data_IF_953961018690
#
_entry.id   IF_953961018690
#
_cell.length_a   1.000
_cell.length_b   1.000
_cell.length_c   1.000
_cell.angle_alpha   90.00
_cell.angle_beta   90.00
_cell.angle_gamma   90.00
#
_symmetry.space_group_name_H-M   'P 1'
#
loop_
_entity.id
_entity.type
_entity.pdbx_description
1 polymer ?
#
# COMPACT_ATOMS: atom_id res chain seq x y z
N UNK A 1 5.29 -15.96 9.54
CA UNK A 1 4.23 -15.79 8.32
C UNK A 1 4.57 -14.56 7.49
N UNK A 2 4.49 -15.00 6.50
CA UNK A 2 5.20 -14.43 5.14
C UNK A 2 3.84 -13.52 4.62
N UNK A 3 3.43 -12.30 4.31
CA UNK A 3 2.72 -12.10 3.59
C UNK A 3 3.18 -11.83 2.25
N UNK A 4 1.64 -12.25 1.31
CA UNK A 4 2.37 -12.73 -0.29
C UNK A 4 3.00 -11.58 -1.36
N UNK A 5 2.21 -10.10 -0.34
CA UNK A 5 3.15 -8.95 -1.00
C UNK A 5 4.08 -8.71 -1.48
N UNK A 6 5.14 -9.28 -0.37
CA UNK A 6 6.47 -9.89 -0.67
C UNK A 6 7.33 -10.91 -1.59
N UNK A 7 6.21 -11.60 -1.87
CA UNK A 7 6.65 -12.57 -2.71
C UNK A 7 6.45 -11.77 -4.80
N UNK A 8 5.17 -11.09 -4.56
CA UNK A 8 4.67 -10.44 -5.88
C UNK A 8 5.95 -9.53 -6.08
N UNK A 9 6.38 -8.54 -4.82
CA UNK A 9 7.03 -7.42 -4.93
C UNK A 9 8.63 -7.65 -5.44
N UNK A 10 8.92 -8.50 -4.43
CA UNK A 10 10.33 -9.26 -5.22
C UNK A 10 10.17 -9.93 -6.44
N UNK A 11 9.56 -10.42 -6.82
CA UNK A 11 9.44 -11.13 -8.21
C UNK A 11 8.96 -9.88 -9.31
N UNK A 12 8.80 -9.02 -9.28
CA UNK A 12 8.62 -7.42 -9.74
C UNK A 12 10.16 -7.04 -10.02
N UNK A 13 10.17 -6.80 -9.24
CA UNK A 13 11.95 -5.98 -9.18
C UNK A 13 13.07 -7.29 -9.43
N UNK A 14 13.26 -8.52 -8.92
CA UNK A 14 13.78 -9.17 -9.87
C UNK A 14 13.62 -9.30 -11.50
N UNK A 15 12.24 -9.47 -11.76
CA UNK A 15 12.27 -8.87 -13.11
C UNK A 15 12.32 -7.31 -13.82
N UNK A 16 12.65 -6.68 -13.44
CA UNK A 16 13.29 -5.21 -13.76
C UNK A 16 14.65 -5.41 -13.82
N UNK A 17 15.65 -6.30 -12.71
CA UNK A 17 16.70 -6.42 -12.59
C UNK A 17 17.30 -6.93 -13.72
N UNK A 18 18.21 -6.70 -14.51
CA UNK A 18 18.86 -7.68 -15.65
C UNK A 18 20.17 -8.31 -15.03
N UNK A 19 21.26 -7.80 -14.42
CA UNK A 19 22.37 -8.49 -14.14
C UNK A 19 22.10 -8.10 -12.54
N UNK A 20 21.90 -9.52 -11.30
CA UNK A 20 21.96 -9.08 -10.18
C UNK A 20 22.71 -11.10 -9.69
N UNK A 21 23.54 -10.70 -8.90
CA UNK A 21 23.83 -12.31 -8.73
C UNK A 21 23.18 -12.96 -7.00
N UNK A 22 23.40 -13.69 -7.31
CA UNK A 22 22.48 -14.75 -6.20
C UNK A 22 23.10 -14.25 -4.54
N UNK A 23 24.28 -14.01 -4.21
CA UNK A 23 24.53 -13.45 -3.18
C UNK A 23 24.10 -12.22 -2.83
N UNK A 24 23.75 -11.38 -3.56
CA UNK A 24 23.79 -9.78 -3.75
C UNK A 24 21.60 -9.64 -3.97
N UNK A 25 20.98 -10.60 -4.03
CA UNK A 25 19.87 -11.13 -4.41
C UNK A 25 19.37 -11.52 -2.68
N UNK A 26 19.96 -12.53 -2.24
CA UNK A 26 19.30 -13.19 -1.25
C UNK A 26 18.76 -11.69 -0.05
N UNK A 27 19.93 -10.59 0.75
CA UNK A 27 19.71 -9.98 1.54
C UNK A 27 18.81 -8.84 1.04
N UNK A 28 19.37 -8.43 -0.36
CA UNK A 28 17.98 -7.75 -1.09
C UNK A 28 16.48 -7.93 -0.98
N UNK A 29 16.37 -9.46 -0.71
CA UNK A 29 14.69 -9.87 -0.66
C UNK A 29 13.92 -9.16 0.96
N UNK A 30 14.87 -8.93 1.72
CA UNK A 30 14.34 -8.27 3.38
C UNK A 30 14.36 -7.27 3.00
N UNK A 31 14.57 -5.76 2.58
CA UNK A 31 14.33 -4.75 2.47
C UNK A 31 13.41 -4.34 1.30
N UNK A 32 12.36 -5.20 0.77
CA UNK A 32 11.69 -5.08 -0.01
C UNK A 32 10.38 -4.59 1.16
N UNK A 33 10.21 -3.52 0.86
CA UNK A 33 8.88 -1.93 1.10
C UNK A 33 8.67 -1.70 -0.29
N UNK A 34 6.86 -1.09 -0.12
CA UNK A 34 5.96 -0.40 -0.65
C UNK A 34 6.71 0.88 -1.36
N UNK A 35 7.49 1.98 -0.32
CA UNK A 35 8.10 2.99 -1.02
C UNK A 35 9.34 2.67 -1.78
N UNK A 36 10.06 2.01 -1.19
CA UNK A 36 11.20 1.86 -2.09
C UNK A 36 10.81 0.53 -3.52
N UNK A 37 10.16 0.04 -3.52
CA UNK A 37 9.33 -0.73 -4.62
C UNK A 37 8.57 0.13 -5.67
N UNK A 38 7.75 1.30 -5.04
CA UNK A 38 7.18 2.26 -5.85
C UNK A 38 8.18 2.70 -6.84
N UNK A 39 8.95 3.40 -5.75
CA UNK A 39 9.98 4.29 -6.49
C UNK A 39 10.39 3.34 -7.45
N UNK A 40 11.19 2.52 -6.77
CA UNK A 40 12.21 1.35 -7.86
C UNK A 40 11.36 1.38 -9.18
N UNK A 41 10.40 0.82 -9.24
CA UNK A 41 9.72 0.36 -10.66
C UNK A 41 9.27 2.20 -11.48
N UNK A 42 9.20 3.01 -10.59
CA UNK A 42 9.30 4.28 -11.72
C UNK A 42 10.45 4.78 -12.01
N UNK A 43 11.32 4.33 -11.61
CA UNK A 43 12.68 4.95 -12.43
C UNK A 43 13.28 4.04 -13.23
N UNK A 44 13.76 4.93 -14.18
CA UNK A 44 14.03 4.19 -15.63
C UNK A 44 15.68 3.26 -15.51
N UNK A 45 16.48 3.14 -14.14
CA UNK A 45 17.32 2.77 -13.63
C UNK A 45 16.97 1.08 -13.48
N UNK A 46 17.36 0.11 -14.15
CA UNK A 46 16.95 -1.04 -13.94
C UNK A 46 18.40 -1.93 -12.91
N UNK A 47 19.29 -1.44 -12.68
CA UNK A 47 20.36 -1.64 -11.40
C UNK A 47 19.74 -1.97 -9.47
N UNK A 48 20.34 -3.38 -9.51
CA UNK A 48 20.11 -4.27 -8.55
C UNK A 48 20.92 -3.02 -7.61
N UNK A 49 21.97 -2.11 -7.78
CA UNK A 49 22.74 -1.19 -6.93
C UNK A 49 22.08 0.12 -6.24
N UNK A 50 20.98 0.63 -7.14
CA UNK A 50 20.36 1.36 -7.08
C UNK A 50 18.94 1.43 -6.13
N UNK A 51 18.78 -0.08 -6.25
CA UNK A 51 17.29 -0.44 -5.31
C UNK A 51 18.15 -0.92 -3.65
N UNK A 52 19.31 -1.78 -4.08
CA UNK A 52 19.78 -1.58 -2.61
C UNK A 52 20.31 -0.51 -1.90
N UNK A 53 20.42 0.88 -2.58
CA UNK A 53 20.49 1.89 -1.86
C UNK A 53 19.47 2.48 -1.91
N UNK A 54 18.51 2.50 -2.45
CA UNK A 54 17.08 2.83 -1.83
C UNK A 54 16.42 2.49 -0.79
N UNK A 55 16.23 0.75 -1.08
CA UNK A 55 16.00 0.58 0.06
C UNK A 55 17.07 0.31 1.58
N UNK A 56 18.21 0.90 1.17
CA UNK A 56 18.75 0.92 2.18
C UNK A 56 18.25 1.80 3.24
N UNK A 57 18.80 3.26 2.43
CA UNK A 57 17.77 4.73 2.98
C UNK A 57 16.89 4.44 3.70
N UNK A 58 15.50 3.87 3.04
CA UNK A 58 14.30 3.60 3.64
C UNK A 58 14.87 3.06 5.14
N UNK A 59 15.69 1.60 5.16
CA UNK A 59 15.86 0.99 6.39
C UNK A 59 16.95 1.71 7.70
N UNK A 60 17.77 2.55 7.05
CA UNK A 60 18.46 3.51 7.88
C UNK A 60 17.19 4.65 8.53
N UNK A 61 16.49 5.37 7.43
CA UNK A 61 15.48 6.15 8.26
C UNK A 61 14.75 5.61 9.15
N UNK A 62 14.24 4.28 8.91
CA UNK A 62 12.82 3.48 9.85
C UNK A 62 14.15 3.60 11.64
N UNK A 63 15.57 3.20 10.81
CA UNK A 63 16.28 2.88 12.18
C UNK A 63 16.15 3.92 13.42
N UNK A 64 16.44 5.22 12.68
CA UNK A 64 16.33 6.40 13.13
C UNK A 64 15.22 7.07 13.77
N UNK A 65 14.15 6.62 13.23
CA UNK A 65 13.01 7.33 12.75
C UNK A 65 12.49 6.71 14.72
N UNK A 66 12.46 5.01 14.53
CA UNK A 66 12.57 4.29 15.87
C UNK A 66 12.87 5.00 16.74
N UNK A 67 14.07 4.58 16.82
CA UNK A 67 15.16 5.31 17.98
C UNK A 67 14.72 7.19 18.77
N UNK A 68 14.39 7.88 17.50
CA UNK A 68 14.14 9.26 18.20
C UNK A 68 12.36 8.86 18.92
N UNK A 69 12.02 8.10 18.20
CA UNK A 69 10.18 8.22 18.48
C UNK A 69 10.14 7.65 19.59
N UNK A 70 11.26 6.87 19.90
CA UNK A 70 11.21 6.02 21.50
C UNK A 70 11.83 6.70 22.46
N UNK A 71 12.42 8.24 22.43
CA UNK A 71 13.07 8.83 23.29
C UNK A 71 12.31 10.08 23.20
N UNK A 72 11.77 10.40 22.32
CA UNK A 72 10.76 11.06 22.45
C UNK A 72 9.44 11.07 23.00
N UNK A 73 8.56 9.38 23.03
CA UNK A 73 7.46 9.35 23.29
C UNK A 73 8.24 8.71 25.03
N UNK A 74 8.97 8.32 25.49
CA UNK A 74 9.07 8.25 27.09
C UNK A 74 9.02 10.33 27.35
N UNK A 75 9.21 10.85 26.73
CA UNK A 75 9.55 12.61 27.77
C UNK A 75 8.26 12.96 27.34
N UNK A 76 6.97 12.26 26.39
CA UNK A 76 5.76 12.81 26.12
C UNK A 76 4.63 12.31 27.44
N UNK A 77 3.86 12.91 28.47
CA UNK A 77 2.86 12.94 28.77
C UNK A 77 2.04 11.62 28.79
N UNK A 78 1.38 10.97 29.42
CA UNK A 78 0.81 9.70 29.13
C UNK A 78 -1.06 10.04 27.99
N UNK A 79 -1.42 11.44 28.57
CA UNK A 79 -2.33 11.96 27.60
C UNK A 79 -1.73 11.89 26.02
N UNK A 80 -0.94 12.67 25.75
CA UNK A 80 -0.14 12.16 24.32
C UNK A 80 0.17 10.90 23.92
N UNK A 81 0.80 10.11 24.54
CA UNK A 81 0.69 8.93 24.22
C UNK A 81 -0.68 7.82 23.77
N UNK A 82 -1.13 8.18 24.85
CA UNK A 82 -2.36 7.22 24.32
C UNK A 82 -3.78 7.79 23.36
N UNK A 83 -3.07 9.39 22.87
CA UNK A 83 -3.48 9.79 21.70
C UNK A 83 -3.00 9.06 20.41
N UNK A 84 -1.78 8.76 20.13
CA UNK A 84 -1.58 7.85 19.05
C UNK A 84 -2.13 6.75 18.81
N UNK A 85 -2.71 5.90 19.86
CA UNK A 85 -3.92 5.33 19.47
C UNK A 85 -5.08 5.14 18.08
N UNK A 86 -5.43 6.78 18.83
CA UNK A 86 -6.64 6.81 17.73
C UNK A 86 -5.81 7.59 16.57
N UNK A 87 -4.80 8.13 16.49
CA UNK A 87 -4.07 8.82 15.25
C UNK A 87 -3.68 8.24 14.28
N UNK A 88 -3.70 6.63 14.77
CA UNK A 88 -3.18 5.51 13.65
C UNK A 88 -4.36 4.96 13.06
N UNK A 89 -5.71 5.01 13.36
CA UNK A 89 -6.69 4.65 12.94
C UNK A 89 -7.22 6.03 11.86
N UNK A 90 -6.73 7.42 12.32
CA UNK A 90 -6.84 8.38 11.87
C UNK A 90 -6.47 8.46 10.20
N UNK A 91 -5.23 8.34 10.67
CA UNK A 91 -4.19 7.93 9.46
C UNK A 91 -4.54 7.16 8.54
N UNK A 92 -4.96 6.17 8.46
CA UNK A 92 -5.75 4.97 7.43
C UNK A 92 -7.01 6.09 6.71
N UNK A 93 -7.80 6.34 7.60
CA UNK A 93 -8.92 7.36 6.89
C UNK A 93 -8.41 8.58 5.94
N UNK A 94 -7.50 9.16 6.52
CA UNK A 94 -6.90 10.12 5.96
C UNK A 94 -5.87 10.07 4.58
N UNK A 95 -5.88 8.57 4.57
CA UNK A 95 -5.33 8.31 3.38
C UNK A 95 -6.60 7.58 2.42
N UNK A 96 -6.98 7.10 2.82
CA UNK A 96 -8.32 6.43 2.25
C UNK A 96 -9.27 7.42 1.52
N UNK A 97 -9.67 8.52 2.68
CA UNK A 97 -10.47 9.93 1.58
C UNK A 97 -9.86 10.06 0.36
N UNK A 98 -8.53 10.62 -0.06
CA UNK A 98 -8.63 11.12 -1.24
C UNK A 98 -8.70 9.92 -2.38
N UNK A 99 -8.59 8.62 -1.89
CA UNK A 99 -8.58 7.79 -2.91
C UNK A 99 -9.81 7.41 -3.02
N UNK A 100 -10.70 7.74 -2.13
CA UNK A 100 -12.25 7.91 -2.26
C UNK A 100 -12.95 8.75 -3.26
N UNK A 101 -12.29 9.58 -3.00
CA UNK A 101 -12.97 10.80 -3.87
C UNK A 101 -13.17 11.32 -4.81
N UNK A 102 -11.84 10.40 -5.59
CA UNK A 102 -11.84 10.48 -7.26
C UNK A 102 -13.04 9.80 -8.00
N UNK A 103 -13.74 9.17 -7.42
CA UNK A 103 -14.94 8.24 -7.66
C UNK A 103 -16.30 8.21 -7.28
N UNK A 104 -17.38 8.61 -7.63
CA UNK A 104 -18.60 8.50 -6.53
C UNK A 104 -19.12 7.18 -6.21
N UNK A 105 -18.66 6.66 -7.20
CA UNK A 105 -18.98 4.46 -6.56
C UNK A 105 -18.02 4.30 -6.00
N UNK A 106 -16.83 4.07 -5.63
CA UNK A 106 -16.05 3.95 -4.37
C UNK A 106 -16.09 4.46 -3.38
N UNK A 107 -17.05 6.02 -3.24
CA UNK A 107 -17.82 6.35 -1.89
C UNK A 107 -18.77 5.77 -1.43
N UNK A 108 -19.74 5.55 -2.48
CA UNK A 108 -21.20 4.44 -2.10
C UNK A 108 -20.56 3.33 -1.54
N UNK A 109 -19.89 2.35 -2.00
CA UNK A 109 -19.04 1.78 -1.56
C UNK A 109 -18.70 1.51 -0.21
N UNK A 110 -17.30 2.65 0.04
CA UNK A 110 -17.32 2.48 1.89
C UNK A 110 -18.31 2.12 2.47
N UNK A 111 -19.21 3.58 2.18
CA UNK A 111 -20.21 3.76 3.03
C UNK A 111 -21.49 2.70 3.00
N UNK A 112 -21.56 1.57 2.37
CA UNK A 112 -22.47 0.49 2.00
C UNK A 112 -21.51 -0.92 3.20
N UNK A 113 -20.45 -0.75 2.97
CA UNK A 113 -19.61 -1.63 3.76
C UNK A 113 -19.53 -1.26 4.75
N UNK A 114 -19.33 -0.51 5.42
CA UNK A 114 -19.21 0.77 6.66
C UNK A 114 -20.76 0.31 7.56
N UNK A 115 -22.18 0.77 6.25
CA UNK A 115 -23.27 0.25 6.91
C UNK A 115 -23.35 -1.23 7.51
N UNK A 116 -22.83 -2.32 6.67
CA UNK A 116 -23.56 -3.84 6.72
C UNK A 116 -21.97 -4.30 7.68
N UNK A 117 -21.16 -3.43 8.03
CA UNK A 117 -20.28 -3.75 9.71
C UNK A 117 -21.06 -3.69 10.38
N UNK A 118 -21.34 -2.22 10.69
CA UNK A 118 -22.53 -1.95 11.95
C UNK A 118 -23.36 -3.26 12.45
N UNK A 119 -24.47 -3.59 10.88
CA UNK A 119 -25.44 -3.83 11.41
C UNK A 119 -25.11 -5.26 11.48
N UNK A 120 -23.83 -6.07 10.73
CA UNK A 120 -22.82 -7.40 11.41
C UNK A 120 -23.04 -7.17 12.67
N UNK A 121 -22.55 -6.32 13.36
CA UNK A 121 -22.00 -6.01 14.48
C UNK A 121 -22.61 -6.51 15.40
N UNK A 122 -24.16 -6.26 15.79
CA UNK A 122 -24.70 -6.83 16.45
C UNK A 122 -25.48 -7.71 16.46
N UNK A 123 -25.15 -8.57 15.22
CA UNK A 123 -25.40 -9.82 15.37
C UNK A 123 -24.28 -10.86 15.63
N UNK A 124 -23.28 -10.67 15.25
CA UNK A 124 -22.15 -12.06 15.09
C UNK A 124 -20.85 -10.96 15.33
N UNK A 125 -20.94 -10.26 16.36
CA UNK A 125 -19.92 -9.62 17.15
C UNK A 125 -18.45 -9.56 16.10
N UNK A 126 -17.07 -9.87 17.06
CA UNK A 126 -15.56 -10.14 16.30
C UNK A 126 -15.70 -10.14 14.71
N UNK A 127 -16.72 -11.05 14.03
CA UNK A 127 -16.94 -11.65 13.21
C UNK A 127 -16.94 -11.14 12.09
N UNK A 128 -18.00 -10.26 12.28
CA UNK A 128 -18.98 -8.71 11.67
C UNK A 128 -17.61 -8.11 10.19
N UNK A 129 -16.36 -7.61 11.13
CA UNK A 129 -15.72 -7.29 10.12
C UNK A 129 -15.32 -7.73 9.13
N UNK A 130 -14.92 -9.03 9.04
CA UNK A 130 -14.84 -10.57 8.01
C UNK A 130 -15.69 -10.29 7.09
N UNK A 131 -16.73 -10.53 7.36
CA UNK A 131 -18.13 -11.06 6.76
C UNK A 131 -18.26 -9.79 5.99
N UNK A 132 -18.55 -8.50 6.48
CA UNK A 132 -18.76 -7.42 6.09
C UNK A 132 -17.62 -6.84 4.71
N UNK A 133 -16.48 -6.60 5.13
CA UNK A 133 -15.19 -7.10 3.78
C UNK A 133 -15.65 -7.67 2.49
N UNK A 134 -15.78 -8.83 3.17
CA UNK A 134 -16.31 -9.98 1.75
C UNK A 134 -17.35 -9.37 1.19
N UNK A 135 -18.47 -9.16 1.47
CA UNK A 135 -19.76 -8.66 1.35
C UNK A 135 -19.33 -7.51 0.36
N UNK A 136 -18.86 -6.88 1.11
CA UNK A 136 -18.30 -5.33 0.75
C UNK A 136 -17.22 -5.63 -0.92
N UNK A 137 -16.36 -5.92 -0.54
CA UNK A 137 -15.86 -6.49 -2.02
C UNK A 137 -16.80 -7.39 -3.01
N UNK A 138 -17.58 -7.86 -2.80
CA UNK A 138 -18.66 -8.71 -3.83
C UNK A 138 -19.66 -8.13 -3.96
N UNK A 139 -19.94 -6.78 -3.39
CA UNK A 139 -20.86 -5.60 -4.15
C UNK A 139 -20.33 -4.93 -5.28
N UNK A 140 -18.90 -4.59 -4.76
CA UNK A 140 -18.02 -3.45 -5.04
C UNK A 140 -17.81 -4.04 -6.55
N UNK A 141 -17.68 -5.16 -6.99
CA UNK A 141 -17.13 -5.47 -8.19
C UNK A 141 -18.98 -5.31 -9.14
N UNK A 142 -19.91 -5.08 -8.98
CA UNK A 142 -21.25 -4.76 -9.70
C UNK A 142 -21.23 -3.46 -9.96
N UNK A 143 -20.47 -2.69 -8.78
CA UNK A 143 -20.75 -0.85 -8.71
C UNK A 143 -19.76 -0.21 -9.38
N UNK A 144 -18.45 -0.79 -9.34
CA UNK A 144 -17.30 -0.19 -9.53
C UNK A 144 -17.23 -0.76 -11.24
N UNK A 145 -17.25 0.21 -12.36
CA UNK A 145 -16.74 -0.34 -13.52
C UNK A 145 -15.17 -0.46 -13.89
N UNK A 146 -14.61 -1.01 -14.18
CA UNK A 146 -13.09 -1.20 -14.44
C UNK A 146 -12.38 0.19 -14.90
N UNK A 147 -13.36 0.55 -15.86
CA UNK A 147 -12.68 2.26 -16.61
C UNK A 147 -12.36 3.16 -15.79
N UNK A 148 -13.13 3.23 -14.10
CA UNK A 148 -12.80 4.14 -13.34
C UNK A 148 -11.57 3.70 -12.78
N UNK A 149 -11.17 2.79 -12.42
CA UNK A 149 -10.20 1.70 -11.87
C UNK A 149 -8.27 1.98 -12.42
N UNK A 150 -8.49 1.65 -13.89
CA UNK A 150 -7.88 1.75 -14.40
C UNK A 150 -7.52 3.18 -15.73
N UNK A 151 -8.31 3.88 -15.48
CA UNK A 151 -8.80 4.77 -16.50
C UNK A 151 -7.55 6.07 -16.89
N UNK A 152 -6.41 6.06 -15.95
CA UNK A 152 -5.01 6.95 -16.07
C UNK A 152 -4.01 6.15 -16.68
N UNK A 153 -3.91 4.85 -16.26
CA UNK A 153 -2.39 3.96 -16.55
C UNK A 153 -2.87 3.14 -17.93
N UNK A 154 -4.29 3.53 -18.45
CA UNK A 154 -4.81 2.42 -19.77
C UNK A 154 -4.53 3.04 -20.70
N UNK A 155 -4.68 4.81 -20.45
CA UNK A 155 -4.55 5.62 -21.52
C UNK A 155 -3.03 5.89 -21.81
N UNK A 156 -2.36 5.87 -20.94
CA UNK A 156 -0.98 6.45 -21.55
C UNK A 156 0.06 5.00 -22.27
N UNK A 157 -0.44 4.08 -21.81
CA UNK A 157 0.02 2.89 -22.49
C UNK A 157 -0.29 2.57 -23.65
N UNK A 158 -1.68 3.15 -24.06
CA UNK A 158 -2.45 3.28 -25.56
C UNK A 158 -1.43 4.79 -26.40
N UNK A 159 -1.41 5.71 -25.45
CA UNK A 159 -0.80 6.80 -26.67
C UNK A 159 0.96 6.46 -26.89
N UNK A 160 1.36 5.46 -26.10
CA UNK A 160 3.26 5.46 -26.28
C UNK A 160 2.92 4.38 -27.18
N UNK A 161 2.83 3.37 -26.89
CA UNK A 161 2.23 2.34 -28.37
C UNK A 161 2.02 2.78 -29.57
N UNK A 162 1.10 3.79 -29.97
CA UNK A 162 0.62 4.48 -30.99
C UNK A 162 1.73 5.33 -31.45
N UNK A 163 2.82 6.14 -30.61
CA UNK A 163 3.59 7.16 -31.41
C UNK A 163 5.10 6.38 -31.42
N UNK A 164 5.14 4.94 -31.06
CA UNK A 164 6.24 4.18 -31.39
C UNK A 164 6.01 3.34 -33.18
N UNK A 165 4.67 3.22 -33.75
CA UNK A 165 4.32 2.89 -34.76
C UNK A 165 4.27 3.69 -35.89
N UNK A 166 4.72 4.99 -35.67
CA UNK A 166 5.31 5.76 -36.93
C UNK A 166 6.52 6.71 -36.86
#
# INVERSE_FOLDING_TARGET
>A
VLNFRYFVMNTCIYNKVDDASLPVRIPSSHLAVDEAFAMFMLMEESSIWTYIGLAGIAWLSWIFGAIIGVIVLNVLPLIVANSFNISLYSLFVALLVPAVKESKELAILVVITAILNVVLQFFIGTWSLIISILLGAFIGMYIVDDDTVLGDAYKTGDENCSNEEV
#
